data_IF_400623797280
#
_entry.id   IF_400623797280
#
_cell.length_a   1.000
_cell.length_b   1.000
_cell.length_c   1.000
_cell.angle_alpha   90.00
_cell.angle_beta   90.00
_cell.angle_gamma   90.00
#
_symmetry.space_group_name_H-M   'P 1'
#
loop_
_entity.id
_entity.type
_entity.pdbx_description
1 polymer ?
#
# COMPACT_ATOMS: atom_id res chain seq x y z
N UNK A 1 -11.48 11.03 17.50
CA UNK A 1 -10.11 10.22 17.14
C UNK A 1 -10.65 8.40 17.26
N UNK A 2 -12.08 7.86 17.51
CA UNK A 2 -12.55 6.46 17.37
C UNK A 2 -12.62 6.09 15.76
N UNK A 3 -13.36 6.94 15.35
CA UNK A 3 -13.64 6.73 13.81
C UNK A 3 -12.15 6.56 12.88
N UNK A 4 -11.23 7.70 12.90
CA UNK A 4 -9.88 7.46 12.14
C UNK A 4 -9.28 6.38 12.62
N UNK A 5 -9.38 5.45 14.13
CA UNK A 5 -8.80 4.12 14.13
C UNK A 5 -9.45 3.35 13.57
N UNK A 6 -10.79 3.45 13.57
CA UNK A 6 -11.60 2.35 12.99
C UNK A 6 -10.86 2.34 11.19
N UNK A 7 -11.00 3.22 10.29
CA UNK A 7 -10.78 3.64 9.09
C UNK A 7 -9.21 2.71 8.54
N UNK A 8 -8.41 3.15 9.71
CA UNK A 8 -7.04 2.51 9.96
C UNK A 8 -7.18 0.89 10.49
N UNK A 9 -7.75 0.51 10.67
CA UNK A 9 -8.28 -0.89 11.35
C UNK A 9 -8.61 -1.61 9.84
N UNK A 10 -9.69 -0.77 9.22
CA UNK A 10 -10.48 -1.53 7.99
C UNK A 10 -9.62 -1.41 6.96
N UNK A 11 -8.55 -0.45 6.84
CA UNK A 11 -7.60 -0.93 5.61
C UNK A 11 -6.50 -2.11 5.91
N UNK A 12 -6.34 -2.27 7.46
CA UNK A 12 -5.08 -3.46 7.71
C UNK A 12 -5.82 -5.01 7.07
N UNK A 13 -7.21 -4.65 7.75
CA UNK A 13 -8.12 -6.07 8.30
C UNK A 13 -8.44 -6.59 6.93
N UNK A 14 -8.98 -5.52 6.01
CA UNK A 14 -10.06 -5.98 4.43
C UNK A 14 -9.29 -6.67 3.85
N UNK A 15 -8.12 -6.41 3.54
CA UNK A 15 -7.26 -7.32 2.51
C UNK A 15 -7.15 -8.18 3.03
N UNK A 16 -6.90 -8.59 4.39
CA UNK A 16 -6.62 -10.05 4.78
C UNK A 16 -7.26 -10.97 4.88
N UNK A 17 -8.97 -10.73 4.73
CA UNK A 17 -9.85 -11.53 4.30
C UNK A 17 -9.84 -11.93 3.08
N UNK A 18 -9.19 -11.66 2.21
CA UNK A 18 -8.77 -12.54 0.64
C UNK A 18 -7.71 -13.18 0.70
N UNK A 19 -7.01 -13.27 1.37
CA UNK A 19 -6.13 -14.33 1.97
C UNK A 19 -6.29 -16.33 1.64
N UNK A 20 -7.91 -16.20 2.62
CA UNK A 20 -8.04 -17.44 2.75
C UNK A 20 -8.69 -18.09 1.12
N UNK A 21 -8.86 -17.33 0.45
CA UNK A 21 -8.92 -17.52 -1.32
C UNK A 21 -8.00 -17.73 -2.06
N UNK A 22 -6.40 -17.78 -1.37
CA UNK A 22 -5.15 -18.14 -1.70
C UNK A 22 -4.46 -19.44 -1.60
N UNK A 23 -4.23 -20.63 -2.53
CA UNK A 23 -3.91 -21.67 -2.78
C UNK A 23 -2.68 -21.48 -1.72
N UNK A 24 -2.31 -22.08 -0.24
CA UNK A 24 -1.01 -21.96 0.42
C UNK A 24 0.41 -22.24 -0.42
N UNK A 25 0.10 -22.97 -1.39
CA UNK A 25 1.35 -23.26 -2.27
C UNK A 25 1.82 -21.75 -2.64
N UNK A 26 1.02 -21.30 -3.57
CA UNK A 26 1.09 -20.01 -4.06
C UNK A 26 1.48 -18.72 -2.92
N UNK A 27 0.93 -18.82 -1.83
CA UNK A 27 1.19 -17.88 -1.27
C UNK A 27 3.07 -18.18 -0.69
N UNK A 28 3.31 -19.03 -0.03
CA UNK A 28 4.59 -19.23 0.34
C UNK A 28 5.85 -19.45 -1.01
N UNK A 29 5.08 -19.60 -1.84
CA UNK A 29 5.84 -19.03 -3.34
C UNK A 29 6.33 -17.56 -3.40
N UNK A 30 5.28 -16.84 -3.06
CA UNK A 30 5.39 -15.32 -3.45
C UNK A 30 5.36 -14.25 -2.16
N UNK A 31 5.54 -14.81 -0.99
CA UNK A 31 5.37 -14.68 0.29
C UNK A 31 7.45 -13.61 0.31
N UNK A 32 8.34 -14.48 0.29
CA UNK A 32 9.77 -13.53 0.01
C UNK A 32 9.55 -12.44 -1.13
N UNK A 33 8.88 -12.73 -2.05
CA UNK A 33 9.19 -11.34 -2.58
C UNK A 33 8.22 -10.05 -2.51
N UNK A 34 7.15 -10.66 -1.92
CA UNK A 34 6.40 -9.24 -1.27
C UNK A 34 6.71 -8.98 0.25
N UNK A 35 7.45 -9.57 1.10
CA UNK A 35 7.83 -8.84 2.10
C UNK A 35 9.25 -8.31 1.99
N UNK A 36 10.02 -8.80 0.66
CA UNK A 36 11.30 -7.62 0.28
C UNK A 36 10.52 -6.45 -0.42
N UNK A 37 9.62 -6.55 -1.04
CA UNK A 37 9.03 -5.06 -1.65
C UNK A 37 8.13 -4.63 -0.53
N UNK A 38 7.83 -5.12 0.31
CA UNK A 38 7.02 -4.16 1.43
C UNK A 38 8.29 -3.81 2.20
N UNK A 39 9.56 -4.57 2.66
CA UNK A 39 10.77 -3.72 3.29
C UNK A 39 11.25 -2.38 2.44
N UNK A 40 11.10 -2.60 1.19
CA UNK A 40 11.21 -1.56 0.42
C UNK A 40 10.92 -0.19 0.27
N UNK A 41 9.34 -0.40 0.57
CA UNK A 41 8.35 0.38 0.81
C UNK A 41 8.87 1.17 2.06
N UNK A 42 8.85 0.51 3.04
CA UNK A 42 9.08 0.44 4.26
C UNK A 42 9.98 2.11 4.48
N UNK A 43 11.16 1.61 3.82
CA UNK A 43 12.81 2.29 3.29
C UNK A 43 12.19 3.42 3.09
N UNK A 44 11.47 3.45 2.18
CA UNK A 44 10.95 4.52 0.54
C UNK A 44 10.09 5.60 1.43
N UNK A 45 9.10 5.48 2.20
CA UNK A 45 8.48 6.15 3.24
C UNK A 45 8.63 6.57 3.94
N UNK A 46 10.24 6.44 5.03
CA UNK A 46 10.81 6.85 5.88
C UNK A 46 11.84 8.21 5.00
N UNK A 47 11.93 8.10 3.42
CA UNK A 47 12.89 9.09 2.83
C UNK A 47 11.56 9.87 2.54
N UNK A 48 10.55 9.15 2.07
CA UNK A 48 9.47 10.35 1.65
C UNK A 48 9.07 11.41 2.43
N UNK A 49 8.83 10.77 3.67
CA UNK A 49 8.49 11.52 5.15
C UNK A 49 9.90 12.70 5.71
N UNK A 50 10.90 13.02 5.51
CA UNK A 50 12.07 13.30 5.16
C UNK A 50 12.15 14.42 4.43
N UNK A 51 11.70 14.00 3.41
CA UNK A 51 11.16 14.96 1.67
C UNK A 51 10.19 15.82 1.49
N UNK A 52 9.06 15.39 2.81
CA UNK A 52 7.56 15.66 2.71
C UNK A 52 7.04 15.89 1.47
N UNK A 53 7.18 14.66 0.66
CA UNK A 53 6.69 14.32 -0.44
C UNK A 53 5.41 14.49 0.39
N UNK A 54 4.81 13.38 1.23
CA UNK A 54 3.23 13.38 1.78
C UNK A 54 3.36 13.58 2.95
N UNK A 55 2.16 13.94 4.18
CA UNK A 55 2.55 14.10 5.43
C UNK A 55 1.37 13.23 5.40
N UNK A 56 1.24 12.17 6.66
CA UNK A 56 0.28 11.23 7.60
C UNK A 56 0.33 12.00 8.60
N UNK A 57 -0.82 12.67 8.76
CA UNK A 57 -1.49 13.08 9.85
C UNK A 57 -2.05 12.48 11.53
N UNK A 58 -1.97 11.16 10.96
CA UNK A 58 -2.27 10.11 11.88
C UNK A 58 -1.13 9.27 12.00
N UNK A 59 -0.81 8.95 13.42
CA UNK A 59 0.11 8.44 13.74
C UNK A 59 -0.30 7.31 14.63
N UNK A 60 0.23 5.69 14.49
CA UNK A 60 -0.43 4.56 15.48
C UNK A 60 0.27 5.21 17.28
N UNK A 61 1.53 5.08 17.09
CA UNK A 61 2.47 5.55 18.05
C UNK A 61 3.51 6.05 16.87
N UNK A 62 4.47 7.59 18.37
CA UNK A 62 5.31 7.83 18.01
C UNK A 62 6.48 7.08 17.80
N UNK A 63 6.74 7.55 16.70
CA UNK A 63 8.26 7.13 15.65
C UNK A 63 8.11 5.79 15.15
N UNK A 64 6.07 5.55 14.56
CA UNK A 64 6.09 4.37 13.12
C UNK A 64 5.85 5.21 12.43
N UNK A 65 6.04 5.03 11.28
CA UNK A 65 5.40 5.96 9.96
C UNK A 65 4.31 5.63 9.74
N UNK A 66 3.49 6.99 9.28
CA UNK A 66 1.75 6.53 8.89
C UNK A 66 1.55 5.45 7.76
N UNK A 67 2.37 5.11 7.00
CA UNK A 67 2.51 4.28 5.80
C UNK A 67 2.32 2.75 5.99
N UNK A 68 2.43 2.41 7.50
CA UNK A 68 2.46 1.03 7.80
C UNK A 68 1.11 0.31 7.46
N UNK A 69 0.22 0.65 7.70
CA UNK A 69 -1.16 0.09 7.73
C UNK A 69 -1.59 -0.30 6.18
N UNK A 70 -0.92 0.81 5.38
CA UNK A 70 -1.05 0.79 3.59
C UNK A 70 -0.46 -0.48 3.46
N UNK A 71 1.04 -0.35 3.74
CA UNK A 71 2.10 -1.46 3.60
C UNK A 71 1.40 -3.02 3.61
N UNK A 72 1.32 -2.68 4.94
CA UNK A 72 0.67 -4.15 5.54
C UNK A 72 -0.35 -4.62 5.35
N UNK A 73 -1.32 -3.87 5.06
CA UNK A 73 -2.79 -4.12 4.43
C UNK A 73 -2.68 -3.83 2.75
N UNK A 74 -3.03 -3.31 2.32
CA UNK A 74 -3.88 -4.04 1.06
C UNK A 74 -2.50 -3.84 0.25
N UNK A 75 -1.12 -2.82 0.31
CA UNK A 75 0.22 -3.64 -0.69
C UNK A 75 0.35 -4.74 -0.70
N UNK A 76 1.16 -5.05 0.94
CA UNK A 76 1.68 -6.41 1.10
C UNK A 76 0.10 -7.46 0.32
N UNK A 77 -1.38 -7.29 0.42
CA UNK A 77 -1.90 -8.80 0.38
C UNK A 77 -2.14 -8.70 -1.16
N UNK A 78 -2.48 -7.13 -1.94
CA UNK A 78 -2.23 -7.06 -3.77
C UNK A 78 -1.25 -7.37 -4.37
N UNK A 79 -0.05 -7.49 -3.63
CA UNK A 79 1.44 -8.04 -4.28
C UNK A 79 1.20 -9.20 -4.11
N UNK A 80 0.38 -10.16 -3.33
CA UNK A 80 0.24 -11.46 -3.55
C UNK A 80 -0.72 -11.69 -4.75
N UNK A 81 -1.39 -10.97 -4.83
CA UNK A 81 -2.79 -11.38 -5.92
C UNK A 81 -1.81 -10.97 -7.09
N UNK A 82 -1.37 -10.03 -7.27
CA UNK A 82 -0.87 -9.34 -8.68
C UNK A 82 -0.06 -10.27 -8.92
N UNK A 83 1.08 -10.95 -8.09
CA UNK A 83 2.05 -11.72 -8.05
C UNK A 83 1.11 -13.45 -8.85
N UNK A 84 -0.06 -13.37 -7.96
CA UNK A 84 -0.69 -15.30 -8.25
C UNK A 84 -0.58 -15.09 -10.06
N UNK A 85 -1.90 -13.45 -10.57
CA UNK A 85 -2.11 -13.76 -11.57
C UNK A 85 -0.69 -13.14 -12.63
N UNK A 86 -0.10 -12.52 -12.41
CA UNK A 86 1.07 -12.16 -13.14
C UNK A 86 2.36 -13.18 -13.47
N UNK A 87 2.73 -13.62 -12.43
CA UNK A 87 4.11 -14.21 -12.07
C UNK A 87 3.94 -14.96 -13.68
N UNK A 88 6.02 -14.91 -14.17
CA UNK A 88 6.07 -15.16 -15.36
C UNK A 88 5.93 -15.00 -16.92
N UNK A 89 5.05 -13.36 -16.67
CA UNK A 89 4.52 -12.36 -17.31
C UNK A 89 4.72 -11.09 -16.83
N UNK A 90 6.36 -10.64 -17.38
CA UNK A 90 6.57 -9.85 -17.01
C UNK A 90 6.03 -8.38 -17.63
N UNK A 91 5.38 -7.88 -18.13
CA UNK A 91 5.00 -7.10 -19.10
C UNK A 91 3.12 -7.13 -18.56
N UNK A 92 2.95 -8.19 -18.38
CA UNK A 92 1.23 -8.18 -17.70
C UNK A 92 1.66 -7.58 -15.88
N UNK A 93 2.51 -8.06 -15.48
CA UNK A 93 2.76 -7.22 -14.55
C UNK A 93 2.69 -6.22 -14.13
N UNK A 94 3.94 -5.57 -15.03
CA UNK A 94 4.13 -3.89 -15.21
C UNK A 94 3.32 -3.04 -15.61
N UNK A 95 2.36 -3.63 -16.39
CA UNK A 95 0.97 -3.30 -16.79
C UNK A 95 -0.10 -3.27 -15.47
N UNK A 96 -0.20 -3.83 -14.88
CA UNK A 96 -1.47 -4.34 -13.95
C UNK A 96 -0.97 -3.40 -12.84
N UNK A 97 0.56 -3.36 -12.05
CA UNK A 97 0.68 -2.54 -11.14
C UNK A 97 0.19 -0.87 -11.63
N UNK A 98 0.73 -0.66 -12.77
CA UNK A 98 0.76 0.91 -12.80
C UNK A 98 -0.87 1.22 -12.49
N UNK A 99 -1.36 0.33 -13.50
CA UNK A 99 -2.95 0.60 -13.38
C UNK A 99 -3.44 0.43 -11.88
N UNK A 100 -3.40 -0.34 -10.96
CA UNK A 100 -3.53 -0.66 -9.78
C UNK A 100 -2.94 0.86 -9.14
N UNK A 101 -1.98 1.13 -9.63
CA UNK A 101 -1.02 2.08 -8.39
C UNK A 101 -1.66 3.29 -8.86
N UNK A 102 -1.98 3.94 -10.26
CA UNK A 102 -2.96 4.87 -11.03
C UNK A 102 -4.46 4.41 -10.07
N UNK A 103 -5.05 3.56 -9.96
CA UNK A 103 -6.18 3.15 -9.41
C UNK A 103 -6.24 3.73 -7.53
N UNK A 104 -5.06 3.77 -6.97
CA UNK A 104 -4.76 3.86 -5.88
C UNK A 104 -4.42 5.59 -5.56
N UNK A 105 -4.04 6.03 -6.40
CA UNK A 105 -3.29 7.24 -6.40
C UNK A 105 -4.87 8.20 -6.90
N UNK A 106 -5.79 7.77 -7.89
CA UNK A 106 -6.51 8.50 -8.23
C UNK A 106 -8.05 8.47 -7.51
N UNK A 107 -8.14 7.56 -6.95
CA UNK A 107 -9.06 7.18 -5.97
C UNK A 107 -9.31 6.62 -4.63
N UNK A 108 -7.90 6.39 -4.26
CA UNK A 108 -7.58 5.79 -2.69
C UNK A 108 -7.27 7.37 -1.77
N UNK A 109 -6.31 8.03 -2.42
CA UNK A 109 -5.51 9.16 -1.50
C UNK A 109 -6.86 10.25 -2.14
N UNK A 110 -7.38 10.36 -2.65
CA UNK A 110 -8.78 11.22 -2.29
C UNK A 110 -9.51 11.49 -1.27
N UNK A 111 -9.96 9.87 -0.85
CA UNK A 111 -10.66 9.58 0.03
C UNK A 111 -9.90 9.54 1.29
N UNK A 112 -8.41 9.24 1.31
CA UNK A 112 -7.48 9.54 2.36
C UNK A 112 -7.12 10.88 3.01
N UNK A 113 -7.29 12.15 2.09
CA UNK A 113 -7.10 13.47 1.49
C UNK A 113 -8.47 14.09 2.57
N UNK A 114 -10.05 13.65 2.09
CA UNK A 114 -11.00 13.86 2.91
C UNK A 114 -10.90 13.27 4.29
N UNK A 115 -10.50 12.29 4.75
CA UNK A 115 -10.32 11.72 6.09
C UNK A 115 -9.76 12.62 6.94
N UNK A 116 -8.37 13.41 6.33
CA UNK A 116 -7.36 13.47 6.76
C UNK A 116 -6.34 12.71 7.42
N UNK A 117 -6.65 11.59 6.48
CA UNK A 117 -5.31 10.89 6.82
C UNK A 117 -4.02 10.76 6.66
N UNK A 118 -3.89 10.89 5.11
CA UNK A 118 -2.89 11.63 4.65
C UNK A 118 -2.93 13.17 3.46
N UNK A 119 -1.63 13.97 3.41
CA UNK A 119 -1.78 14.60 2.47
C UNK A 119 -1.08 15.07 1.47
N UNK A 120 -0.53 14.99 0.91
CA UNK A 120 0.02 14.94 -0.93
C UNK A 120 0.94 16.94 -0.29
N UNK A 121 2.14 16.73 -0.56
CA UNK A 121 2.70 18.45 -0.24
C UNK A 121 3.62 18.52 -1.42
N UNK A 122 4.54 17.73 -1.28
CA UNK A 122 5.51 17.86 -3.16
C UNK A 122 5.40 16.79 -3.89
N UNK A 123 4.51 15.79 -3.98
CA UNK A 123 4.70 14.89 -4.97
C UNK A 123 3.44 14.91 -5.52
N UNK A 124 3.17 15.18 -7.13
CA UNK A 124 2.38 15.30 -7.56
C UNK A 124 1.67 13.64 -7.83
N UNK A 125 0.26 13.28 -8.08
CA UNK A 125 -0.97 12.53 -7.97
C UNK A 125 0.06 11.99 -9.46
N UNK A 126 0.04 12.41 -10.35
CA UNK A 126 1.30 11.82 -11.76
C UNK A 126 2.45 10.92 -11.20
N UNK A 127 3.13 11.95 -10.57
CA UNK A 127 4.34 10.98 -9.86
C UNK A 127 4.31 10.02 -9.13
N UNK A 128 3.18 9.71 -8.55
CA UNK A 128 2.88 8.85 -7.54
C UNK A 128 2.33 7.75 -8.03
N UNK A 129 1.79 7.52 -9.21
CA UNK A 129 1.00 6.49 -9.97
C UNK A 129 1.85 5.91 -10.92
N UNK A 130 2.94 6.01 -11.10
CA UNK A 130 3.96 6.03 -12.10
C UNK A 130 5.34 5.78 -11.53
#
# INVERSE_FOLDING_TARGET
MRNKNLFVISMLVLPWLTIPFIEKKTIKRFLPGTIMTSIYLVIEGIHAEKKKWWRFNYKIKPNVIGELPLILGPFFVGSIWILKYTFGKFKLYFILNIIIDSFFTYLFIPLMEKTHYVTLVKLSKFKLSI
#
